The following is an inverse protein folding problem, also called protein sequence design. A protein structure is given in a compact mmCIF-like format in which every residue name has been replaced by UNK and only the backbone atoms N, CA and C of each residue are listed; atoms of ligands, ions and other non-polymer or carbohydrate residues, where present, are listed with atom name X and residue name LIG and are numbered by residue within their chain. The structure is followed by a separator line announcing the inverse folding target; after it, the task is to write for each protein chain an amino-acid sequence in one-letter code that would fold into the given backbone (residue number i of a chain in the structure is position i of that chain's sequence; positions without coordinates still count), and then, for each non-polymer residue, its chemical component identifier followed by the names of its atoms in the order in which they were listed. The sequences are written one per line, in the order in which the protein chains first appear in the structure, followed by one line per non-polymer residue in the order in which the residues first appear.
data_IF_063295550714
#
_entry.id   IF_063295550714
#
_cell.length_a   1.000
_cell.length_b   1.000
_cell.length_c   1.000
_cell.angle_alpha   90.00
_cell.angle_beta   90.00
_cell.angle_gamma   90.00
#
_symmetry.space_group_name_H-M   'P 1'
#
loop_
_entity.id
_entity.type
_entity.pdbx_description
1 polymer ?
#
# COMPACT_ATOMS: atom_id res chain seq x y z
N UNK A 1 -15.70 -60.84 -9.57
CA UNK A 1 -17.19 -59.95 -9.21
C UNK A 1 -17.62 -60.27 -7.70
N UNK A 2 -16.82 -60.77 -6.47
CA UNK A 2 -17.17 -60.87 -5.33
C UNK A 2 -16.19 -60.25 -4.85
N UNK A 3 -15.30 -58.88 -5.22
CA UNK A 3 -14.36 -58.56 -4.22
C UNK A 3 -14.82 -56.81 -4.44
N UNK A 4 -15.72 -56.97 -5.54
CA UNK A 4 -16.53 -55.36 -5.54
C UNK A 4 -17.12 -54.84 -5.34
N UNK A 5 -18.57 -56.69 -4.26
CA UNK A 5 -19.69 -56.34 -3.78
C UNK A 5 -19.27 -56.18 -2.51
N UNK A 6 -17.93 -56.89 -1.84
CA UNK A 6 -17.61 -56.93 -0.40
C UNK A 6 -16.72 -55.47 0.20
N UNK A 7 -16.25 -54.55 -0.97
CA UNK A 7 -15.41 -53.26 -1.19
C UNK A 7 -16.50 -52.45 -1.46
N UNK A 8 -17.56 -52.67 -1.99
CA UNK A 8 -18.35 -51.61 -2.69
C UNK A 8 -18.85 -50.37 -1.23
N UNK A 9 -19.10 -50.32 -0.60
CA UNK A 9 -19.08 -49.86 1.12
C UNK A 9 -17.94 -49.10 1.17
N UNK A 10 -16.61 -49.12 1.05
CA UNK A 10 -15.59 -48.63 1.16
C UNK A 10 -15.22 -47.93 -0.03
N UNK A 11 -15.38 -48.16 -1.38
CA UNK A 11 -15.34 -47.44 -2.48
C UNK A 11 -16.58 -46.57 -2.35
N UNK A 12 -17.69 -46.44 -2.20
CA UNK A 12 -18.66 -45.48 -2.01
C UNK A 12 -18.02 -44.39 -0.93
N UNK A 13 -17.32 -44.82 0.53
CA UNK A 13 -17.08 -43.95 1.28
C UNK A 13 -15.80 -43.06 0.87
N UNK A 14 -15.19 -43.88 0.48
CA UNK A 14 -13.59 -43.24 -0.29
C UNK A 14 -14.07 -41.77 -1.47
N UNK A 15 -14.80 -42.45 -2.53
CA UNK A 15 -15.83 -41.46 -3.01
C UNK A 15 -16.36 -40.32 -2.66
N UNK A 16 -17.20 -40.45 -1.47
CA UNK A 16 -18.19 -39.73 -0.60
C UNK A 16 -16.66 -38.61 0.00
N UNK A 17 -15.78 -39.27 0.43
CA UNK A 17 -14.92 -38.26 1.46
C UNK A 17 -14.20 -37.33 0.23
N UNK A 18 -13.58 -38.28 -0.93
CA UNK A 18 -13.30 -37.51 -2.05
C UNK A 18 -13.74 -36.26 -2.56
N UNK A 19 -15.48 -36.28 -2.57
CA UNK A 19 -16.05 -35.24 -3.14
C UNK A 19 -16.40 -34.61 -1.84
N UNK A 20 -16.69 -34.35 -0.52
CA UNK A 20 -16.80 -33.38 0.25
C UNK A 20 -14.92 -32.39 0.67
N UNK A 21 -13.96 -33.66 0.31
CA UNK A 21 -12.55 -32.49 -0.05
C UNK A 21 -12.46 -31.81 -0.70
N UNK A 22 -12.78 -32.15 -2.07
CA UNK A 22 -12.98 -31.07 -3.34
C UNK A 22 -13.60 -29.90 -3.19
N UNK A 23 -14.59 -30.58 -2.34
CA UNK A 23 -15.95 -29.48 -2.30
C UNK A 23 -15.84 -28.46 -1.19
N UNK A 24 -15.03 -28.79 -0.03
CA UNK A 24 -14.22 -28.06 0.70
C UNK A 24 -13.02 -27.08 0.33
N UNK A 25 -12.34 -27.44 -0.50
CA UNK A 25 -10.90 -26.84 -1.09
C UNK A 25 -11.53 -25.74 -2.14
N UNK A 26 -12.82 -25.84 -2.69
CA UNK A 26 -13.18 -24.82 -3.64
C UNK A 26 -13.56 -23.87 -3.01
N UNK A 27 -14.18 -23.74 -2.22
CA UNK A 27 -15.07 -23.03 -1.21
C UNK A 27 -14.25 -22.28 0.01
N UNK A 28 -12.87 -23.00 0.09
CA UNK A 28 -12.06 -21.83 1.09
C UNK A 28 -10.97 -20.90 -0.28
N UNK A 29 -10.93 -21.68 -1.54
CA UNK A 29 -10.28 -20.81 -2.48
C UNK A 29 -10.83 -20.59 -3.70
N UNK A 30 -11.90 -19.44 -2.97
CA UNK A 30 -12.92 -18.97 -4.18
C UNK A 30 -11.79 -18.03 -4.98
N UNK A 31 -11.45 -18.01 -6.01
CA UNK A 31 -10.85 -17.91 -7.62
C UNK A 31 -11.02 -16.14 -8.16
N UNK A 32 -12.47 -16.22 -7.73
CA UNK A 32 -12.66 -15.11 -8.35
C UNK A 32 -13.07 -13.78 -6.43
N UNK A 33 -12.91 -12.37 -7.55
CA UNK A 33 -13.22 -11.20 -6.49
C UNK A 33 -14.84 -11.52 -6.16
N UNK A 34 -15.71 -10.93 -4.69
CA UNK A 34 -16.72 -11.48 -4.56
C UNK A 34 -17.17 -10.55 -5.51
N UNK A 35 -18.56 -10.87 -5.83
CA UNK A 35 -18.96 -9.17 -6.66
C UNK A 35 -19.35 -8.28 -6.00
N UNK A 36 -18.37 -7.07 -6.79
CA UNK A 36 -18.57 -5.58 -5.91
C UNK A 36 -17.39 -5.57 -4.77
N UNK A 37 -16.18 -6.17 -4.62
CA UNK A 37 -15.49 -6.00 -4.35
C UNK A 37 -14.10 -6.03 -5.30
N UNK A 38 -13.62 -4.59 -5.20
CA UNK A 38 -12.59 -4.39 -5.77
C UNK A 38 -10.94 -4.72 -5.68
N UNK A 39 -10.17 -5.55 -5.46
CA UNK A 39 -8.87 -5.63 -5.45
C UNK A 39 -8.03 -4.75 -5.84
N UNK A 40 -6.99 -4.02 -5.66
CA UNK A 40 -6.03 -3.15 -6.38
C UNK A 40 -4.94 -2.65 -5.41
N UNK A 41 -4.00 -2.83 -5.91
CA UNK A 41 -2.57 -2.27 -5.29
C UNK A 41 -2.16 -0.86 -5.38
N UNK A 42 -1.86 0.30 -4.78
CA UNK A 42 -1.73 1.34 -5.34
C UNK A 42 -0.76 1.85 -4.23
N UNK A 43 -0.09 3.09 -4.23
CA UNK A 43 1.47 3.74 -3.69
C UNK A 43 0.41 5.19 -3.38
N UNK A 44 0.34 5.58 -2.01
CA UNK A 44 0.21 6.88 -1.80
C UNK A 44 1.72 7.97 -2.49
N UNK A 45 0.94 9.00 -3.40
CA UNK A 45 2.41 9.90 -3.61
C UNK A 45 1.81 10.99 -3.54
N UNK A 46 2.76 12.04 -2.88
CA UNK A 46 2.67 13.30 -2.68
C UNK A 46 3.58 14.04 -3.27
N UNK A 47 3.32 15.52 -3.62
CA UNK A 47 4.38 16.21 -4.29
C UNK A 47 5.37 16.61 -3.78
N UNK A 48 6.65 16.34 -3.76
CA UNK A 48 7.81 16.79 -3.17
C UNK A 48 8.03 18.16 -3.95
N UNK A 49 8.40 19.37 -2.87
CA UNK A 49 8.86 20.33 -3.30
C UNK A 49 10.23 20.98 -2.80
N UNK A 50 11.13 21.42 -3.61
CA UNK A 50 12.52 21.70 -3.03
C UNK A 50 12.11 23.04 -2.83
N UNK A 51 12.41 23.43 -1.91
CA UNK A 51 12.82 25.46 -2.29
C UNK A 51 13.98 25.50 -2.26
N UNK A 52 14.44 26.83 -2.92
CA UNK A 52 15.74 27.11 -3.06
C UNK A 52 15.71 28.49 -3.52
N UNK A 53 16.72 29.24 -2.85
CA UNK A 53 16.38 31.21 -2.33
C UNK A 53 17.18 31.55 -3.84
N UNK A 54 16.84 32.51 -4.58
CA UNK A 54 17.53 32.88 -5.87
C UNK A 54 18.43 33.80 -6.07
N UNK A 55 18.96 33.98 -4.38
CA UNK A 55 20.38 35.11 -4.67
C UNK A 55 20.72 34.24 -4.10
N UNK A 56 22.26 33.81 -3.67
CA UNK A 56 23.04 33.56 -2.64
C UNK A 56 23.44 34.38 -1.14
N UNK A 57 23.34 33.62 -0.19
CA UNK A 57 23.07 34.32 0.72
C UNK A 57 23.23 33.41 2.36
N UNK A 58 23.80 33.46 2.99
CA UNK A 58 23.87 33.10 4.78
C UNK A 58 22.84 32.84 5.50
N UNK A 59 22.34 31.84 5.94
CA UNK A 59 20.91 31.49 6.44
C UNK A 59 21.16 32.48 7.80
N UNK A 60 19.96 33.35 8.38
CA UNK A 60 20.58 34.04 9.33
C UNK A 60 19.35 33.86 10.42
N UNK A 61 18.04 33.31 10.05
CA UNK A 61 17.55 32.62 10.77
C UNK A 61 16.48 31.66 10.20
N UNK A 62 16.34 30.33 11.12
CA UNK A 62 15.19 29.53 10.02
C UNK A 62 14.06 29.38 11.34
N UNK A 63 12.88 29.61 10.60
CA UNK A 63 11.28 29.51 11.22
C UNK A 63 10.88 28.37 11.45
N UNK A 64 11.25 27.26 11.05
CA UNK A 64 10.55 26.71 10.99
C UNK A 64 11.61 24.85 11.32
N UNK A 65 10.82 23.72 12.16
CA UNK A 65 11.33 22.80 12.18
C UNK A 65 10.79 21.70 11.34
N UNK A 66 11.73 20.24 11.32
CA UNK A 66 10.96 19.17 10.81
C UNK A 66 9.46 18.81 11.08
N UNK A 67 8.78 18.72 10.36
CA UNK A 67 7.38 18.37 10.57
C UNK A 67 6.18 19.77 10.61
N UNK A 68 6.55 20.67 10.86
CA UNK A 68 6.13 21.90 10.93
C UNK A 68 5.26 21.60 9.73
N UNK A 69 3.97 22.11 10.02
CA UNK A 69 3.03 22.70 8.82
C UNK A 69 2.89 24.22 7.94
N UNK A 70 3.17 24.28 6.71
CA UNK A 70 3.73 25.31 6.41
C UNK A 70 2.67 25.63 5.46
N UNK A 71 2.65 27.44 5.33
CA UNK A 71 1.15 28.18 4.27
C UNK A 71 2.12 28.87 3.18
N UNK A 72 1.12 29.03 2.18
CA UNK A 72 1.55 29.61 0.98
C UNK A 72 1.86 31.20 2.00
N UNK A 73 3.10 31.83 1.45
CA UNK A 73 3.49 33.29 1.74
C UNK A 73 3.82 33.33 3.61
N UNK A 74 4.17 31.82 3.92
CA UNK A 74 5.31 31.83 5.39
C UNK A 74 6.32 31.96 5.12
N UNK A 75 7.62 32.54 5.73
CA UNK A 75 8.70 32.96 6.01
C UNK A 75 9.21 31.01 6.42
N UNK A 76 9.91 30.69 5.81
CA UNK A 76 10.70 29.75 6.46
C UNK A 76 11.72 29.79 6.68
N UNK A 77 12.85 30.57 6.00
CA UNK A 77 14.33 30.82 6.69
C UNK A 77 14.61 32.36 5.87
N UNK A 78 15.08 33.64 6.88
CA UNK A 78 15.71 34.72 6.33
C UNK A 78 16.72 34.57 6.17
N UNK A 79 17.40 34.88 5.23
CA UNK A 79 18.75 34.99 4.34
C UNK A 79 19.30 36.16 5.22
N UNK A 80 20.82 36.58 5.40
CA UNK A 80 21.39 37.31 5.29
C UNK A 80 22.47 37.55 3.71
N UNK A 81 22.49 38.67 2.98
CA UNK A 81 23.70 39.39 1.94
C UNK A 81 23.93 40.18 2.04
N UNK A 82 25.61 40.20 2.71
CA UNK A 82 26.05 41.78 2.35
C UNK A 82 26.03 42.80 1.11
N UNK A 83 26.07 42.11 0.03
CA UNK A 83 25.62 42.84 -1.05
C UNK A 83 24.01 42.97 -1.12
N UNK A 84 23.14 42.58 -0.54
CA UNK A 84 21.81 43.29 -0.40
C UNK A 84 22.01 44.10 0.41
N UNK A 85 22.33 44.12 1.30
CA UNK A 85 22.39 45.50 2.41
C UNK A 85 22.87 46.28 2.12
N UNK A 86 23.98 46.47 1.42
CA UNK A 86 25.25 47.45 0.72
C UNK A 86 24.38 48.33 -0.75
N UNK A 87 23.25 47.54 -1.42
CA UNK A 87 22.65 48.20 -2.29
C UNK A 87 21.06 49.01 -2.05
#
# INVERSE_FOLDING_TARGET
MQLIKKYWLAIVLLVLVAVAGVMIYTKLHPKELPANLVEGTGRIYGDLVNLNTKYPGRIAKLTVDYGTPVKKGMAVAVLKSREQEAQ
#
